data_IF_646634838038
#
_entry.id   IF_646634838038
#
_cell.length_a   1.000
_cell.length_b   1.000
_cell.length_c   1.000
_cell.angle_alpha   90.00
_cell.angle_beta   90.00
_cell.angle_gamma   90.00
#
_symmetry.space_group_name_H-M   'P 1'
#
loop_
_entity.id
_entity.type
_entity.pdbx_description
1 polymer ?
#
# COMPACT_ATOMS: atom_id res chain seq x y z
N UNK A 1 -9.29 -2.94 5.84
CA UNK A 1 -8.08 -1.85 5.08
C UNK A 1 -8.35 -1.04 6.32
N UNK A 2 -7.11 -0.70 6.70
CA UNK A 2 -6.29 0.33 7.58
C UNK A 2 -6.50 1.84 7.20
N UNK A 3 -5.54 1.91 6.01
CA UNK A 3 -5.58 2.89 5.29
C UNK A 3 -5.70 2.91 3.47
N UNK A 4 -6.19 3.78 2.68
CA UNK A 4 -6.62 3.42 1.21
C UNK A 4 -5.57 4.81 0.90
N UNK A 5 -5.26 4.61 -0.56
CA UNK A 5 -5.20 6.05 -1.44
C UNK A 5 -5.48 5.87 -2.84
N UNK A 6 -5.78 6.45 -3.94
CA UNK A 6 -6.18 6.63 -5.16
C UNK A 6 -5.03 7.44 -6.04
N UNK A 7 -4.38 6.84 -6.82
CA UNK A 7 -3.78 7.53 -7.71
C UNK A 7 -4.29 7.77 -8.90
N UNK A 8 -4.03 8.62 -10.03
CA UNK A 8 -4.56 9.82 -11.12
C UNK A 8 -5.02 8.60 -12.29
N UNK A 9 -4.90 6.90 -12.20
CA UNK A 9 -4.83 5.61 -12.79
C UNK A 9 -6.19 5.35 -12.41
N UNK A 10 -6.47 5.44 -10.99
CA UNK A 10 -7.57 4.82 -10.41
C UNK A 10 -7.38 3.81 -9.42
N UNK A 11 -5.73 3.40 -9.67
CA UNK A 11 -5.90 2.11 -8.91
C UNK A 11 -5.85 2.37 -7.35
N UNK A 12 -6.09 1.53 -6.60
CA UNK A 12 -6.08 1.43 -5.29
C UNK A 12 -5.37 1.15 -4.80
N UNK A 13 -4.12 1.74 -3.56
CA UNK A 13 -3.50 1.42 -2.59
C UNK A 13 -3.72 1.23 -1.49
N UNK A 14 -3.78 0.06 -0.95
CA UNK A 14 -4.22 -0.46 0.41
C UNK A 14 -3.21 -1.15 1.37
N UNK A 15 -3.16 -0.20 2.45
CA UNK A 15 -2.28 -0.77 3.66
C UNK A 15 -2.88 -2.37 4.26
N UNK A 16 -1.85 -3.33 3.88
CA UNK A 16 -1.96 -4.87 3.90
C UNK A 16 -1.30 -5.51 4.96
N UNK A 17 -1.77 -6.81 5.20
CA UNK A 17 -1.07 -7.69 6.25
C UNK A 17 -1.78 -8.67 6.95
N UNK A 18 -3.21 -8.94 6.43
CA UNK A 18 -3.91 -10.03 6.72
C UNK A 18 -4.92 -10.42 5.54
N UNK A 19 -5.08 -11.90 5.27
CA UNK A 19 -6.05 -12.18 4.58
C UNK A 19 -6.95 -13.00 5.11
N UNK A 20 -7.03 -13.09 6.38
CA UNK A 20 -7.88 -13.40 6.96
C UNK A 20 -7.94 -15.24 7.36
N UNK A 21 -7.50 -15.92 6.80
CA UNK A 21 -6.75 -17.02 6.78
C UNK A 21 -6.02 -17.52 8.15
N UNK A 22 -6.27 -18.74 8.55
CA UNK A 22 -5.25 -18.80 9.86
C UNK A 22 -3.86 -19.65 9.73
N UNK A 23 -3.88 -19.64 8.65
CA UNK A 23 -2.29 -21.01 8.22
C UNK A 23 -1.15 -19.22 7.25
N UNK A 24 -1.71 -18.50 6.73
CA UNK A 24 -0.98 -17.60 6.20
C UNK A 24 0.12 -16.73 6.64
N UNK A 25 1.25 -16.80 6.15
CA UNK A 25 2.44 -16.28 6.50
C UNK A 25 2.43 -14.83 6.48
N UNK A 26 2.12 -14.13 7.18
CA UNK A 26 2.27 -12.38 7.65
C UNK A 26 3.63 -11.57 6.81
N UNK A 27 4.68 -12.48 6.85
CA UNK A 27 5.71 -11.73 5.98
C UNK A 27 5.59 -11.90 4.80
N UNK A 28 4.63 -12.80 3.99
CA UNK A 28 3.96 -12.35 2.49
C UNK A 28 3.05 -11.84 2.34
N UNK A 29 2.46 -10.95 3.29
CA UNK A 29 1.35 -10.56 3.06
C UNK A 29 1.62 -9.18 3.50
N UNK A 30 2.42 -8.61 4.24
CA UNK A 30 2.82 -7.32 5.12
C UNK A 30 2.85 -6.35 4.18
N UNK A 31 2.57 -5.50 4.19
CA UNK A 31 3.34 -3.92 3.45
C UNK A 31 1.44 -3.07 2.27
N UNK A 32 2.03 -3.30 1.42
CA UNK A 32 1.17 -2.17 0.23
C UNK A 32 0.23 -3.41 -0.45
N UNK A 33 -1.09 -3.32 -0.90
CA UNK A 33 -1.50 -3.97 -1.93
C UNK A 33 -2.04 -3.05 -2.80
N UNK A 34 -2.14 -3.11 -4.16
CA UNK A 34 -2.37 -2.25 -5.51
C UNK A 34 -3.04 -3.33 -6.17
N UNK A 35 -4.55 -2.64 -6.02
CA UNK A 35 -5.68 -2.85 -6.96
C UNK A 35 -6.12 -1.96 -8.23
N UNK A 36 -6.04 -2.40 -9.35
CA UNK A 36 -6.78 -2.15 -10.29
C UNK A 36 -7.85 -1.48 -10.24
N UNK A 37 -8.69 -0.47 -11.14
CA UNK A 37 -10.31 0.02 -10.98
C UNK A 37 -10.94 -0.87 -11.13
N UNK A 38 -10.78 -1.98 -11.66
CA UNK A 38 -11.58 -3.12 -11.87
C UNK A 38 -11.37 -4.11 -10.86
N UNK A 39 -10.92 -4.21 -10.03
CA UNK A 39 -10.67 -4.36 -8.46
C UNK A 39 -9.26 -5.73 -8.80
N UNK A 40 -8.87 -5.70 -9.56
CA UNK A 40 -7.77 -6.85 -10.09
C UNK A 40 -6.35 -7.08 -9.26
N UNK A 41 -5.53 -7.59 -8.42
CA UNK A 41 -4.64 -6.88 -7.76
C UNK A 41 -3.04 -6.40 -8.09
N UNK A 42 -2.72 -6.07 -8.67
CA UNK A 42 -1.66 -5.66 -10.13
C UNK A 42 -0.30 -5.62 -9.54
N UNK A 43 0.08 -5.19 -7.87
CA UNK A 43 1.23 -4.99 -7.33
C UNK A 43 1.34 -5.23 -5.65
N UNK A 44 2.60 -5.37 -5.64
CA UNK A 44 2.42 -5.53 -3.70
C UNK A 44 4.01 -5.16 -3.29
N UNK A 45 3.91 -4.01 -2.59
CA UNK A 45 5.57 -3.39 -2.15
C UNK A 45 5.30 -4.20 -0.65
N UNK A 46 6.20 -5.04 -0.19
CA UNK A 46 6.85 -5.73 1.09
C UNK A 46 7.21 -5.21 1.74
N UNK A 47 6.53 -4.96 2.99
CA UNK A 47 7.54 -4.16 4.19
C UNK A 47 7.59 -5.46 5.14
N UNK A 48 8.77 -5.37 6.37
CA UNK A 48 8.96 -6.21 7.12
C UNK A 48 7.80 -5.92 8.40
N UNK A 49 6.66 -5.52 8.42
CA UNK A 49 5.65 -5.43 9.05
C UNK A 49 4.41 -4.22 8.46
N UNK A 50 3.05 -4.97 9.33
CA UNK A 50 2.12 -4.50 8.77
C UNK A 50 1.70 -2.81 8.26
N UNK A 51 1.09 -2.72 7.47
CA UNK A 51 0.87 -1.81 6.97
C UNK A 51 -0.64 -0.66 7.56
N UNK A 52 -0.09 -0.08 8.18
CA UNK A 52 -1.79 0.46 8.86
C UNK A 52 -2.16 1.87 7.91
N UNK A 53 -1.70 2.40 7.37
CA UNK A 53 -1.89 3.62 6.52
C UNK A 53 -0.79 4.00 5.39
N UNK A 54 -1.60 4.59 3.88
CA UNK A 54 -0.71 4.91 2.84
C UNK A 54 -1.54 6.58 2.64
N UNK A 55 -0.11 7.21 2.34
CA UNK A 55 -0.63 8.17 1.86
C UNK A 55 0.64 9.06 0.45
N UNK A 56 0.09 9.37 -0.63
CA UNK A 56 0.46 9.83 -1.67
C UNK A 56 1.07 11.90 -1.51
N UNK A 57 2.75 11.95 -1.46
CA UNK A 57 2.95 13.18 -1.02
C UNK A 57 3.83 13.41 -1.96
N UNK A 58 5.09 14.44 -0.85
CA UNK A 58 6.12 15.38 -1.75
C UNK A 58 5.52 16.47 -3.02
N UNK A 59 6.87 16.89 -3.07
CA UNK A 59 6.36 18.29 -4.33
C UNK A 59 5.32 17.58 -5.62
N UNK A 60 5.85 16.58 -6.08
CA UNK A 60 5.15 16.10 -7.54
C UNK A 60 3.81 14.87 -7.00
N UNK A 61 3.11 14.52 -5.90
CA UNK A 61 2.85 13.94 -5.63
C UNK A 61 2.54 12.45 -5.68
N UNK A 62 3.93 12.00 -6.13
CA UNK A 62 4.61 10.67 -6.32
C UNK A 62 5.30 9.97 -5.01
N UNK A 63 5.44 10.52 -4.20
CA UNK A 63 6.50 9.74 -2.85
C UNK A 63 5.15 9.21 -2.38
N UNK A 64 4.96 7.60 -2.06
CA UNK A 64 3.86 7.07 -1.27
C UNK A 64 4.75 6.73 0.38
N UNK A 65 4.24 7.52 1.16
CA UNK A 65 4.11 7.16 2.70
C UNK A 65 3.33 6.00 2.58
N UNK A 66 4.08 5.20 3.77
CA UNK A 66 3.27 3.90 3.95
C UNK A 66 3.67 4.03 5.74
N UNK A 67 3.02 4.03 6.66
CA UNK A 67 3.05 4.44 8.49
C UNK A 67 2.86 2.71 8.67
N UNK A 68 3.85 2.14 9.26
CA UNK A 68 3.49 0.83 9.93
C UNK A 68 3.51 0.87 11.22
N UNK A 69 3.93 -0.13 11.99
CA UNK A 69 3.67 -0.24 13.41
C UNK A 69 4.90 0.52 14.13
N UNK A 70 6.17 0.26 13.91
CA UNK A 70 7.08 0.96 14.72
C UNK A 70 7.57 2.01 13.14
N UNK A 71 7.33 2.07 11.95
CA UNK A 71 8.13 2.93 11.45
C UNK A 71 7.33 3.49 10.32
N UNK A 72 7.64 4.49 9.43
CA UNK A 72 7.42 5.14 8.46
C UNK A 72 8.39 4.68 7.08
N UNK A 73 7.84 4.21 6.22
CA UNK A 73 8.62 4.02 5.00
C UNK A 73 8.07 4.94 3.97
N UNK A 74 8.54 5.25 2.70
CA UNK A 74 8.61 5.75 1.99
C UNK A 74 9.49 5.50 0.11
N UNK A 75 8.24 5.39 -0.50
CA UNK A 75 9.14 4.77 -2.10
C UNK A 75 8.70 6.18 -3.14
N UNK A 76 9.15 6.24 -4.01
CA UNK A 76 9.00 7.00 -5.13
C UNK A 76 8.22 6.27 -6.21
N UNK A 77 7.34 6.22 -6.83
CA UNK A 77 6.23 5.66 -7.16
C UNK A 77 6.11 6.37 -9.34
N UNK A 78 6.14 5.75 -9.92
CA UNK A 78 5.75 6.29 -11.26
C UNK A 78 4.33 6.44 -11.75
N UNK A 79 3.72 6.77 -10.54
CA UNK A 79 2.17 7.45 -10.69
C UNK A 79 2.21 8.32 -9.84
N UNK A 80 1.01 9.03 -9.78
CA UNK A 80 0.59 10.73 -8.59
C UNK A 80 -0.44 10.28 -8.19
N UNK A 81 -1.07 10.82 -6.55
CA UNK A 81 -1.95 10.73 -5.59
C UNK A 81 -2.99 11.18 -6.31
N UNK A 82 -4.33 10.62 -6.61
CA UNK A 82 -5.44 11.83 -7.15
C UNK A 82 -5.62 12.81 -6.36
#
# INVERSE_FOLDING_TARGET
FDGIAVDVDGNLWCGFGSNGAIDADPQGLDGVRVFAPDGVAIGHIHLPERCANVCFGGRHRNRLFMAASHSVYAVYVNTQGA
#
